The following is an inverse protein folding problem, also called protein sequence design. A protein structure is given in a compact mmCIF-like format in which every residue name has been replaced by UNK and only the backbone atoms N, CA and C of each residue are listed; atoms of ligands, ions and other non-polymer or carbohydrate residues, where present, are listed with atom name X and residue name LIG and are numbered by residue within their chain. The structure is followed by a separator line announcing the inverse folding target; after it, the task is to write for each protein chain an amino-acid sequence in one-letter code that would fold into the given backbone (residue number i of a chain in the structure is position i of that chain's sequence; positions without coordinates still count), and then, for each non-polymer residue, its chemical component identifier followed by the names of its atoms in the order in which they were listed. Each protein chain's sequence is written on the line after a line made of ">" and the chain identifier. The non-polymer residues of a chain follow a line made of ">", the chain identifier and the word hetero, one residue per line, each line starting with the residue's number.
data_IF_575325334752
#
_entry.id   IF_575325334752
#
_cell.length_a   1.000
_cell.length_b   1.000
_cell.length_c   1.000
_cell.angle_alpha   90.00
_cell.angle_beta   90.00
_cell.angle_gamma   90.00
#
_symmetry.space_group_name_H-M   'P 1'
#
loop_
_entity.id
_entity.type
_entity.pdbx_description
1 polymer ?
#
# COMPACT_ATOMS: atom_id res chain seq x y z
N UNK A 1 -20.43 2.97 17.36
CA UNK A 1 -19.67 3.90 17.71
C UNK A 1 -18.57 4.31 16.67
N UNK A 2 -18.82 4.26 15.40
CA UNK A 2 -18.19 4.14 14.57
C UNK A 2 -17.09 5.13 14.05
N UNK A 3 -16.37 6.06 14.43
CA UNK A 3 -15.57 7.17 14.36
C UNK A 3 -15.16 8.34 14.87
N UNK A 4 -16.20 8.48 16.17
CA UNK A 4 -16.16 9.60 17.26
C UNK A 4 -14.29 9.57 18.09
N UNK A 5 -13.79 8.42 17.66
CA UNK A 5 -12.33 8.45 18.26
C UNK A 5 -11.43 9.37 17.11
N UNK A 6 -11.50 9.44 15.60
CA UNK A 6 -11.38 9.94 14.93
C UNK A 6 -11.16 11.77 15.26
N UNK A 7 -12.12 12.45 15.69
CA UNK A 7 -12.58 13.57 15.71
C UNK A 7 -12.18 13.95 16.93
N UNK A 8 -12.25 12.92 18.12
CA UNK A 8 -11.63 13.45 19.33
C UNK A 8 -10.05 13.15 19.82
N UNK A 9 -9.38 12.60 18.66
CA UNK A 9 -7.71 12.63 18.64
C UNK A 9 -7.75 13.60 17.94
N UNK A 10 -8.28 14.17 16.72
CA UNK A 10 -7.56 14.89 16.41
C UNK A 10 -7.95 16.22 17.40
N UNK A 11 -9.05 16.37 17.60
CA UNK A 11 -9.02 17.33 18.80
C UNK A 11 -7.97 17.68 20.17
N UNK A 12 -7.75 16.12 20.49
CA UNK A 12 -7.19 16.09 21.56
C UNK A 12 -5.14 16.63 20.75
N UNK A 13 -5.32 16.58 19.83
CA UNK A 13 -4.02 17.08 19.33
C UNK A 13 -3.75 18.67 18.99
N UNK A 14 -5.36 19.14 18.64
CA UNK A 14 -5.08 20.43 18.75
C UNK A 14 -4.68 21.54 19.37
N UNK A 15 -5.98 20.64 20.77
CA UNK A 15 -5.68 21.48 22.15
C UNK A 15 -4.17 21.14 22.86
N UNK A 16 -3.41 20.29 22.91
CA UNK A 16 -2.31 19.69 23.40
C UNK A 16 -1.35 20.12 22.51
N UNK A 17 -1.04 20.44 21.40
CA UNK A 17 0.15 20.78 20.18
C UNK A 17 0.93 20.63 20.86
N UNK A 18 1.43 21.49 21.57
CA UNK A 18 3.00 21.66 21.81
C UNK A 18 3.55 20.28 22.73
N UNK A 19 2.89 20.07 23.50
CA UNK A 19 3.01 18.94 24.96
C UNK A 19 2.85 18.20 24.30
N UNK A 20 2.14 17.56 23.17
CA UNK A 20 2.21 15.73 22.16
C UNK A 20 2.97 16.07 20.96
N UNK A 21 3.89 16.94 20.76
CA UNK A 21 4.98 17.31 19.98
C UNK A 21 5.90 17.02 20.52
N UNK A 22 6.35 17.36 21.85
CA UNK A 22 7.44 17.10 22.38
C UNK A 22 7.36 15.22 23.11
N UNK A 23 6.45 15.07 23.31
CA UNK A 23 5.93 13.69 23.56
C UNK A 23 6.30 12.84 22.65
N UNK A 24 6.11 13.12 21.21
CA UNK A 24 6.61 12.61 20.09
C UNK A 24 7.75 12.53 19.82
N UNK A 25 8.24 13.76 19.79
CA UNK A 25 9.41 14.04 19.64
C UNK A 25 10.43 12.96 20.12
N UNK A 26 10.28 13.43 21.71
CA UNK A 26 11.35 12.11 22.85
C UNK A 26 10.95 10.86 22.37
N UNK A 27 9.91 9.67 22.11
CA UNK A 27 9.49 8.80 21.72
C UNK A 27 10.44 8.58 20.46
N UNK A 28 9.18 9.24 19.64
CA UNK A 28 10.99 9.16 18.32
C UNK A 28 12.26 9.11 18.27
N UNK A 29 12.68 10.02 19.70
CA UNK A 29 14.15 10.20 20.03
C UNK A 29 15.01 9.03 20.35
N UNK A 30 14.00 8.03 21.48
CA UNK A 30 14.25 6.85 21.88
C UNK A 30 14.69 5.95 21.12
N UNK A 31 13.44 6.01 19.95
CA UNK A 31 13.31 4.58 19.38
C UNK A 31 14.66 4.97 18.68
N UNK A 32 14.69 6.36 17.98
CA UNK A 32 16.30 6.48 17.07
C UNK A 32 17.25 6.14 17.43
N UNK A 33 17.88 6.84 19.07
CA UNK A 33 18.98 6.09 19.72
C UNK A 33 19.53 5.12 19.50
N UNK A 34 18.24 3.75 19.34
CA UNK A 34 18.96 2.43 18.70
C UNK A 34 19.85 2.38 17.57
N UNK A 35 19.99 3.58 16.44
CA UNK A 35 20.86 4.20 15.11
C UNK A 35 22.02 3.56 15.82
N UNK A 36 23.12 4.02 16.80
CA UNK A 36 24.27 3.92 17.53
C UNK A 36 24.91 2.48 18.16
N UNK A 37 23.80 1.37 17.74
CA UNK A 37 24.00 0.35 17.65
C UNK A 37 24.34 -0.81 16.47
N UNK A 38 23.84 0.18 15.41
CA UNK A 38 23.88 -0.10 14.16
C UNK A 38 25.75 0.04 13.30
N UNK A 39 26.36 -0.92 12.85
CA UNK A 39 27.34 -0.91 12.05
C UNK A 39 26.97 0.70 10.58
N UNK A 40 28.04 1.00 11.05
CA UNK A 40 28.02 2.22 10.32
C UNK A 40 28.17 1.92 8.78
N UNK A 41 28.98 1.10 8.22
CA UNK A 41 28.84 0.50 6.72
C UNK A 41 28.01 -0.04 6.39
N UNK A 42 27.50 -0.48 7.48
CA UNK A 42 25.83 -1.04 6.67
C UNK A 42 24.87 0.24 6.35
N UNK A 43 25.03 0.89 7.00
CA UNK A 43 24.11 2.42 7.13
C UNK A 43 24.75 3.47 5.94
N UNK A 44 26.11 3.24 5.18
CA UNK A 44 26.61 4.29 4.78
C UNK A 44 26.45 3.12 3.16
N UNK A 45 26.28 2.07 2.97
CA UNK A 45 26.15 0.79 1.55
C UNK A 45 24.55 1.19 1.15
N UNK A 46 23.63 1.72 2.17
CA UNK A 46 22.23 1.43 1.88
C UNK A 46 21.65 2.70 1.82
N UNK A 47 21.92 3.58 2.86
CA UNK A 47 21.15 5.69 2.86
C UNK A 47 21.35 6.05 1.34
N UNK A 48 22.49 5.68 0.22
CA UNK A 48 22.16 6.53 -0.84
C UNK A 48 21.29 5.82 -2.00
N UNK A 49 20.88 4.54 -1.95
CA UNK A 49 19.88 4.00 -2.42
C UNK A 49 17.77 4.37 -1.91
N UNK A 50 18.11 4.63 -0.58
CA UNK A 50 16.62 5.35 -0.06
C UNK A 50 16.53 7.33 -0.65
N UNK A 51 17.97 7.47 -0.62
CA UNK A 51 18.09 9.05 -0.95
C UNK A 51 17.45 9.04 -2.50
N UNK A 52 18.22 8.18 -3.43
CA UNK A 52 17.97 8.18 -4.72
C UNK A 52 16.40 7.83 -4.73
N UNK A 53 15.76 6.89 -3.91
CA UNK A 53 14.56 6.16 -3.97
C UNK A 53 13.49 7.47 -3.67
N UNK A 54 13.74 8.70 -2.63
CA UNK A 54 13.28 9.88 -2.53
C UNK A 54 13.63 10.80 -3.35
N UNK A 55 14.47 11.30 -4.32
CA UNK A 55 14.49 12.02 -5.29
C UNK A 55 13.68 11.67 -6.23
N UNK A 56 12.70 10.45 -6.71
CA UNK A 56 12.21 10.25 -7.46
C UNK A 56 10.70 10.50 -7.06
N UNK A 57 10.84 9.53 -5.62
CA UNK A 57 9.53 9.98 -4.78
C UNK A 57 8.77 11.49 -4.50
N UNK A 58 9.65 11.96 -4.08
CA UNK A 58 8.99 13.42 -3.80
C UNK A 58 8.56 14.50 -5.12
N UNK A 59 9.01 14.99 -6.16
CA UNK A 59 8.37 15.00 -7.60
C UNK A 59 8.02 14.46 -7.87
N UNK A 60 7.79 13.34 -8.23
CA UNK A 60 6.56 12.65 -8.43
C UNK A 60 4.66 12.57 -7.69
N UNK A 61 5.32 12.81 -6.28
CA UNK A 61 4.40 13.08 -5.14
C UNK A 61 3.75 14.54 -5.26
N UNK A 62 5.01 15.76 -5.83
CA UNK A 62 4.46 16.76 -5.92
C UNK A 62 3.31 16.86 -7.20
N UNK A 63 4.04 16.15 -8.55
CA UNK A 63 3.12 15.98 -9.53
C UNK A 63 1.48 15.84 -9.69
N UNK A 64 1.94 14.49 -8.74
CA UNK A 64 0.47 13.52 -8.39
C UNK A 64 -0.41 14.33 -8.15
N UNK A 65 -0.48 15.08 -6.97
CA UNK A 65 -1.06 15.59 -6.21
C UNK A 65 -1.29 17.15 -6.71
N UNK A 66 -0.14 17.95 -7.74
CA UNK A 66 -0.33 19.03 -8.33
C UNK A 66 -0.04 20.03 -6.86
N UNK A 67 0.53 19.71 -6.08
CA UNK A 67 1.09 20.46 -4.80
C UNK A 67 2.46 20.10 -4.01
N UNK A 68 2.94 21.13 -4.02
CA UNK A 68 4.76 20.94 -3.43
C UNK A 68 4.34 20.88 -1.89
N UNK A 69 3.64 21.22 -1.18
CA UNK A 69 3.61 21.40 0.14
C UNK A 69 2.93 19.52 0.49
N UNK A 70 2.22 18.91 0.19
CA UNK A 70 2.37 17.37 0.04
C UNK A 70 3.65 16.84 -0.33
N UNK A 71 4.44 17.22 -1.24
CA UNK A 71 6.03 16.65 -1.87
C UNK A 71 6.84 16.90 -0.14
N UNK A 72 6.73 18.48 0.15
CA UNK A 72 7.47 18.64 1.18
C UNK A 72 7.39 17.05 2.74
N UNK A 73 5.51 17.57 2.60
CA UNK A 73 5.50 16.82 3.91
C UNK A 73 5.65 15.40 3.98
N UNK A 74 5.50 14.17 2.62
CA UNK A 74 5.99 13.35 2.06
C UNK A 74 7.42 12.91 2.41
N UNK A 75 8.57 13.84 1.96
CA UNK A 75 9.38 14.15 2.10
C UNK A 75 9.97 14.02 3.81
N UNK A 76 9.19 14.57 4.27
CA UNK A 76 9.69 15.07 5.45
C UNK A 76 9.40 13.96 6.39
N UNK A 77 8.25 13.07 6.61
CA UNK A 77 7.85 11.70 6.87
C UNK A 77 8.43 10.95 6.24
N UNK A 78 8.60 10.47 5.03
CA UNK A 78 9.49 9.36 4.19
C UNK A 78 11.24 9.31 5.16
N UNK A 79 11.89 10.74 5.65
CA UNK A 79 13.04 10.74 6.45
C UNK A 79 12.73 10.00 7.70
N UNK A 80 11.93 10.70 8.56
CA UNK A 80 11.41 10.73 9.95
C UNK A 80 11.71 8.73 9.92
N UNK A 81 10.45 8.35 9.21
CA UNK A 81 10.19 6.90 9.10
C UNK A 81 11.52 6.15 8.86
N UNK A 82 12.36 6.39 7.88
CA UNK A 82 13.70 6.05 7.69
C UNK A 82 14.61 5.67 9.02
N UNK A 83 14.67 6.78 9.65
CA UNK A 83 15.35 6.91 11.09
C UNK A 83 14.97 5.53 12.17
N UNK A 84 13.13 6.18 12.24
CA UNK A 84 12.72 5.40 13.23
C UNK A 84 13.18 3.54 12.68
N UNK A 85 12.88 3.23 11.82
CA UNK A 85 12.94 2.21 11.37
C UNK A 85 14.42 2.00 11.86
N UNK A 86 15.77 2.48 11.37
CA UNK A 86 16.93 1.78 11.62
C UNK A 86 17.02 2.06 13.34
N UNK A 87 16.59 3.04 13.73
CA UNK A 87 16.40 2.91 15.35
C UNK A 87 16.02 1.47 16.43
N UNK A 88 14.53 1.57 15.41
CA UNK A 88 14.13 0.15 16.02
C UNK A 88 14.72 -0.86 15.57
N UNK A 89 15.55 -1.15 14.65
CA UNK A 89 16.13 -2.40 14.33
C UNK A 89 17.64 -2.33 15.03
N UNK A 90 18.37 -1.51 15.29
CA UNK A 90 19.41 -1.16 16.21
C UNK A 90 19.17 -1.68 17.76
N UNK A 91 18.02 -1.48 18.04
CA UNK A 91 17.75 -1.77 19.83
C UNK A 91 17.70 -3.19 19.22
N UNK A 92 17.15 -3.87 18.66
CA UNK A 92 16.89 -5.21 18.22
C UNK A 92 18.07 -5.82 17.75
N UNK A 93 19.52 -5.45 17.70
CA UNK A 93 20.45 -6.02 17.67
C UNK A 93 20.27 -7.03 16.29
N UNK A 94 19.50 -7.40 15.68
CA UNK A 94 19.38 -8.43 14.53
C UNK A 94 20.98 -8.22 13.29
N UNK A 95 21.37 -9.37 13.29
CA UNK A 95 21.92 -9.31 11.97
C UNK A 95 21.61 -8.98 10.79
N UNK A 96 22.02 -8.40 10.05
CA UNK A 96 21.44 -8.06 8.73
C UNK A 96 22.38 -8.09 7.68
N UNK A 97 22.44 -7.89 6.64
CA UNK A 97 22.79 -7.09 5.49
C UNK A 97 22.89 -6.33 4.62
N UNK A 98 23.40 -5.68 3.39
CA UNK A 98 23.35 -4.09 2.91
C UNK A 98 22.00 -4.48 2.17
N UNK A 99 21.83 -5.50 1.40
CA UNK A 99 20.73 -6.25 0.63
C UNK A 99 19.45 -6.33 1.20
N UNK A 100 19.16 -6.83 2.50
CA UNK A 100 17.99 -6.55 3.40
C UNK A 100 17.55 -5.35 3.80
N UNK A 101 18.75 -4.74 4.11
CA UNK A 101 18.39 -3.08 4.72
C UNK A 101 18.12 -2.18 3.41
N UNK A 102 18.86 -2.31 2.16
CA UNK A 102 18.69 -1.60 1.33
C UNK A 102 16.85 -1.77 0.98
N UNK A 103 16.38 -2.83 0.30
CA UNK A 103 15.35 -3.43 -0.14
C UNK A 103 14.30 -3.18 0.33
N UNK A 104 14.38 -3.41 2.13
CA UNK A 104 13.26 -3.76 2.68
C UNK A 104 12.75 -1.89 3.46
N UNK A 105 14.12 -1.22 3.68
CA UNK A 105 13.92 0.29 3.32
C UNK A 105 13.23 1.44 2.73
N UNK A 106 13.27 0.75 1.29
CA UNK A 106 12.40 1.16 -0.18
C UNK A 106 11.10 0.69 0.17
N UNK A 107 10.92 -0.66 0.65
CA UNK A 107 9.61 -1.20 0.76
C UNK A 107 9.07 -0.32 2.16
N UNK A 108 9.53 0.32 2.87
CA UNK A 108 8.59 0.92 4.29
C UNK A 108 8.54 2.21 3.76
N UNK A 109 9.66 2.54 3.01
CA UNK A 109 9.20 4.17 2.20
C UNK A 109 8.09 4.34 1.24
N UNK A 110 7.38 2.88 0.81
CA UNK A 110 6.14 2.87 -0.17
C UNK A 110 5.33 2.67 0.03
N UNK A 111 5.50 2.37 1.74
CA UNK A 111 4.14 1.28 2.54
C UNK A 111 4.01 2.95 3.61
N UNK A 112 4.86 4.09 4.02
CA UNK A 112 4.20 4.92 4.61
C UNK A 112 4.06 6.06 3.52
N UNK A 113 4.47 6.16 1.98
CA UNK A 113 3.96 6.89 0.81
C UNK A 113 2.56 6.35 0.50
N UNK A 114 1.83 4.94 0.34
CA UNK A 114 0.86 4.54 0.46
C UNK A 114 -0.16 5.25 1.27
N UNK A 115 -0.06 5.04 2.75
CA UNK A 115 -0.62 5.45 3.55
C UNK A 115 -0.98 7.15 3.61
N UNK A 116 0.13 7.79 3.53
CA UNK A 116 -0.22 9.18 2.98
C UNK A 116 -0.65 9.13 1.59
N UNK A 117 -1.02 8.91 0.56
CA UNK A 117 -1.99 8.90 -0.48
C UNK A 117 -3.17 8.87 0.13
N UNK A 118 -3.26 7.99 0.85
CA UNK A 118 -4.77 7.58 0.59
C UNK A 118 -5.22 8.95 1.82
N UNK A 119 -4.56 9.25 2.74
CA UNK A 119 -5.47 10.01 4.15
C UNK A 119 -5.40 11.53 2.77
N UNK A 120 -4.00 11.89 2.66
CA UNK A 120 -3.88 13.17 1.69
C UNK A 120 -5.00 13.23 0.61
N UNK A 121 -5.26 12.09 -0.05
CA UNK A 121 -6.16 12.32 -1.00
C UNK A 121 -7.63 12.20 -0.29
N UNK A 122 -7.40 11.94 0.57
CA UNK A 122 -9.11 12.15 1.16
C UNK A 122 -9.36 13.93 1.72
N UNK A 123 -8.15 14.46 2.75
CA UNK A 123 -8.28 15.25 3.11
C UNK A 123 -8.86 16.50 1.93
N UNK A 124 -7.61 16.59 1.02
CA UNK A 124 -7.74 17.08 -0.38
C UNK A 124 -9.39 16.84 -1.05
N UNK A 125 -10.23 15.95 -0.99
CA UNK A 125 -11.30 15.72 -1.82
C UNK A 125 -12.31 16.08 -0.40
N UNK A 126 -12.38 16.14 0.54
CA UNK A 126 -13.09 16.97 1.62
C UNK A 126 -12.80 18.39 1.82
N UNK A 127 -12.02 19.06 1.45
CA UNK A 127 -11.22 20.38 1.52
C UNK A 127 -11.74 21.16 -0.14
N UNK A 128 -12.21 20.48 -0.99
CA UNK A 128 -12.92 20.40 -2.22
C UNK A 128 -13.95 20.36 -2.23
N UNK A 129 -14.88 19.80 -1.12
CA UNK A 129 -16.04 20.21 -0.91
C UNK A 129 -16.46 20.87 0.07
N UNK A 130 -15.30 21.54 0.46
CA UNK A 130 -15.97 23.13 1.40
C UNK A 130 -15.61 22.80 2.87
N UNK A 131 -14.92 21.67 3.00
CA UNK A 131 -14.52 21.41 4.46
C UNK A 131 -13.34 22.19 5.07
N UNK A 132 -13.20 22.86 6.59
CA UNK A 132 -11.91 23.38 6.74
C UNK A 132 -10.56 21.60 7.04
N UNK A 133 -9.60 22.09 6.65
CA UNK A 133 -8.31 21.58 6.64
C UNK A 133 -8.51 20.32 8.31
N UNK A 134 -9.08 20.84 9.73
CA UNK A 134 -9.09 20.45 10.75
C UNK A 134 -9.86 19.30 10.23
N UNK A 135 -11.17 19.68 10.34
CA UNK A 135 -12.33 18.68 10.20
C UNK A 135 -12.08 17.59 9.38
N UNK A 136 -11.24 17.85 8.11
CA UNK A 136 -10.78 16.87 6.79
C UNK A 136 -9.65 15.64 7.32
N UNK A 137 -8.91 16.49 8.43
CA UNK A 137 -8.27 15.66 8.77
C UNK A 137 -9.15 14.31 9.65
N UNK A 138 -9.95 14.46 10.49
CA UNK A 138 -10.38 14.04 10.96
C UNK A 138 -11.51 12.75 10.50
N UNK A 139 -12.11 13.74 9.44
CA UNK A 139 -12.95 12.55 8.22
C UNK A 139 -11.66 11.66 7.55
N UNK A 140 -10.57 12.04 7.30
CA UNK A 140 -9.69 11.23 6.59
C UNK A 140 -9.15 10.40 7.47
N UNK A 141 -8.73 10.22 9.04
CA UNK A 141 -8.88 9.76 9.60
C UNK A 141 -9.69 8.41 9.37
N UNK A 142 -10.75 8.75 10.08
CA UNK A 142 -11.82 7.76 10.33
C UNK A 142 -12.01 7.29 9.32
N UNK A 143 -11.81 7.55 8.15
CA UNK A 143 -11.62 6.78 6.91
C UNK A 143 -10.89 5.92 6.54
N UNK A 144 -9.54 6.62 6.80
CA UNK A 144 -8.27 5.31 6.10
C UNK A 144 -7.99 4.19 6.98
N UNK A 145 -7.86 4.92 8.70
CA UNK A 145 -7.42 4.02 9.56
C UNK A 145 -7.37 2.54 9.64
N UNK A 146 -8.57 2.14 9.40
CA UNK A 146 -8.65 0.60 9.78
C UNK A 146 -8.17 -0.14 8.27
N UNK A 147 -8.20 0.65 7.41
CA UNK A 147 -7.26 -0.13 6.08
C UNK A 147 -6.03 -0.11 6.44
N UNK A 148 -5.25 0.93 6.78
CA UNK A 148 -4.29 1.46 6.78
C UNK A 148 -3.67 0.34 8.09
N UNK A 149 -4.08 -0.01 9.09
CA UNK A 149 -3.64 -0.62 10.11
C UNK A 149 -4.02 -2.25 9.31
N UNK A 150 -4.89 -2.20 8.54
CA UNK A 150 -4.87 -3.63 8.08
C UNK A 150 -3.96 -3.90 6.87
N UNK A 151 -3.60 -3.32 6.16
CA UNK A 151 -2.81 -3.27 5.01
C UNK A 151 -1.20 -3.58 5.63
N UNK A 152 -0.51 -2.48 6.88
CA UNK A 152 0.44 -2.73 7.71
C UNK A 152 0.49 -4.19 8.18
N UNK A 153 -0.61 -4.84 8.80
CA UNK A 153 -0.93 -6.01 9.80
C UNK A 153 -0.30 -7.23 8.85
N UNK A 154 -1.39 -6.45 7.71
CA UNK A 154 -1.00 -8.11 6.61
C UNK A 154 0.35 -8.13 5.98
N UNK A 155 0.98 -6.79 5.73
CA UNK A 155 2.29 -6.92 4.84
C UNK A 155 3.12 -7.61 5.86
N UNK A 156 3.09 -7.05 7.36
CA UNK A 156 4.27 -8.09 8.55
C UNK A 156 3.77 -8.84 8.55
N UNK A 157 2.88 -9.49 8.53
CA UNK A 157 2.43 -11.18 8.80
C UNK A 157 2.97 -11.71 7.08
N UNK A 158 2.49 -11.00 6.54
CA UNK A 158 3.38 -12.38 4.92
C UNK A 158 4.30 -12.26 4.91
N UNK A 159 5.20 -11.14 5.36
CA UNK A 159 6.67 -11.29 5.67
C UNK A 159 7.05 -12.32 6.77
N UNK A 160 6.64 -12.69 8.10
CA UNK A 160 6.82 -13.20 8.56
C UNK A 160 6.64 -14.72 8.32
N UNK A 161 5.59 -15.28 7.80
CA UNK A 161 5.58 -16.75 7.68
C UNK A 161 6.41 -17.00 6.36
N UNK A 162 6.91 -16.19 5.32
CA UNK A 162 7.54 -16.32 4.63
C UNK A 162 9.02 -16.60 5.53
N UNK A 163 9.45 -15.62 6.40
CA UNK A 163 10.98 -15.71 7.03
C UNK A 163 10.58 -17.29 7.91
N UNK A 164 9.41 -17.55 7.99
CA UNK A 164 9.28 -18.82 9.14
C UNK A 164 9.34 -19.80 8.10
N UNK A 165 9.00 -20.40 7.06
CA UNK A 165 9.88 -21.28 5.88
C UNK A 165 10.85 -20.83 4.80
N UNK A 166 11.82 -20.01 5.28
CA UNK A 166 12.60 -19.53 4.46
C UNK A 166 13.36 -18.69 5.29
N UNK A 167 14.07 -18.95 6.08
CA UNK A 167 15.16 -18.26 6.92
C UNK A 167 16.53 -17.61 6.24
N UNK A 168 16.25 -17.17 5.18
CA UNK A 168 17.35 -16.56 4.55
C UNK A 168 16.42 -14.98 4.10
N UNK A 169 15.07 -15.03 4.50
CA UNK A 169 14.46 -13.42 4.81
C UNK A 169 14.02 -13.18 6.22
N UNK A 170 14.47 -13.90 7.05
CA UNK A 170 14.61 -13.19 8.60
C UNK A 170 14.68 -11.64 8.56
N UNK A 171 16.02 -11.60 8.39
CA UNK A 171 16.28 -9.88 8.65
C UNK A 171 15.23 -9.19 7.69
N UNK A 172 15.12 -9.24 6.44
CA UNK A 172 14.11 -8.37 6.03
C UNK A 172 13.19 -8.41 6.51
N UNK A 173 12.00 -9.60 7.14
CA UNK A 173 10.63 -9.31 7.68
C UNK A 173 10.69 -8.66 8.75
N UNK A 174 12.26 -8.11 9.38
CA UNK A 174 12.39 -7.34 10.64
C UNK A 174 12.39 -6.32 10.15
N UNK A 175 13.16 -5.90 9.39
CA UNK A 175 13.28 -4.58 8.34
C UNK A 175 12.06 -4.10 8.21
N UNK A 176 11.18 -5.09 7.62
CA UNK A 176 9.75 -4.67 7.32
C UNK A 176 8.34 -4.53 8.22
N UNK A 177 8.77 -5.20 9.87
CA UNK A 177 7.82 -5.35 10.68
C UNK A 177 8.25 -3.95 11.59
N UNK A 178 9.19 -3.27 11.69
CA UNK A 178 9.88 -2.04 12.10
C UNK A 178 9.25 -1.30 11.59
N UNK A 179 9.42 -1.00 10.12
CA UNK A 179 8.77 -0.38 9.44
C UNK A 179 7.15 -0.20 9.40
N UNK A 180 6.59 -1.34 9.56
CA UNK A 180 5.18 -1.22 9.55
C UNK A 180 4.62 -0.67 10.64
N UNK A 181 5.11 -1.10 11.77
CA UNK A 181 4.93 -0.62 12.90
C UNK A 181 5.21 0.82 13.09
N UNK A 182 6.88 1.40 12.68
CA UNK A 182 6.58 2.83 12.68
C UNK A 182 5.57 3.68 11.58
N UNK A 183 5.30 2.85 10.56
CA UNK A 183 4.20 3.32 9.65
C UNK A 183 3.01 4.24 10.50
N UNK A 184 2.48 2.85 10.55
CA UNK A 184 1.48 3.18 12.06
C UNK A 184 1.49 3.88 12.86
N UNK A 185 2.52 3.99 13.24
CA UNK A 185 2.91 4.96 14.47
C UNK A 185 3.08 6.62 13.59
N UNK A 186 3.31 6.79 12.94
CA UNK A 186 4.10 8.29 11.89
C UNK A 186 2.87 8.49 11.52
N UNK A 187 1.44 7.71 10.61
CA UNK A 187 0.70 8.10 10.24
C UNK A 187 -0.82 8.61 11.17
N UNK A 188 -0.47 7.51 12.24
CA UNK A 188 -1.76 8.36 13.12
C UNK A 188 -0.96 9.55 14.39
N UNK A 189 0.12 9.80 14.22
CA UNK A 189 0.62 10.75 15.23
C UNK A 189 1.02 11.82 14.48
N UNK A 190 2.33 11.71 14.14
CA UNK A 190 3.06 12.85 13.29
C UNK A 190 2.44 13.31 12.54
N UNK A 191 1.36 12.41 11.26
CA UNK A 191 0.73 13.32 10.12
C UNK A 191 0.03 14.31 10.49
N UNK A 192 -1.47 14.05 11.37
CA UNK A 192 -2.05 15.24 11.82
C UNK A 192 -1.50 16.18 12.66
N UNK A 193 -0.66 15.78 13.78
CA UNK A 193 -0.44 16.34 14.16
C UNK A 193 0.49 17.63 13.60
N UNK A 194 1.25 17.46 12.23
CA UNK A 194 1.91 18.35 11.38
C UNK A 194 0.54 18.78 10.64
N UNK A 195 -0.24 18.42 10.27
CA UNK A 195 -1.54 18.78 9.33
C UNK A 195 -2.59 19.72 10.24
N UNK A 196 -2.27 19.80 11.34
CA UNK A 196 -2.93 21.03 12.03
C UNK A 196 -2.54 22.19 12.31
N UNK A 197 -1.21 22.52 11.78
CA UNK A 197 -0.35 23.75 11.55
C UNK A 197 -0.03 23.99 10.21
N UNK A 198 0.60 22.67 9.46
CA UNK A 198 1.11 22.98 8.02
C UNK A 198 -0.07 22.69 7.27
N UNK A 199 -0.87 23.81 7.20
CA UNK A 199 -1.57 24.12 5.68
C UNK A 199 -1.74 24.11 4.61
N UNK A 200 -2.33 22.71 3.56
CA UNK A 200 -2.24 22.35 2.46
C UNK A 200 -3.12 23.23 1.79
N UNK A 201 -2.36 23.59 0.29
CA UNK A 201 -2.72 24.87 0.00
C UNK A 201 -4.25 24.50 -0.67
N UNK A 202 -4.91 25.38 -0.27
CA UNK A 202 -6.73 25.37 -0.60
C UNK A 202 -6.82 25.18 -2.48
N UNK A 203 -7.33 24.61 -2.70
CA UNK A 203 -7.66 24.12 -4.53
C UNK A 203 -8.79 23.64 -4.13
N UNK A 204 -9.57 24.65 -5.13
CA UNK A 204 -10.78 24.76 -5.95
C UNK A 204 -10.88 23.17 -6.82
N UNK A 205 -11.08 22.17 -6.40
CA UNK A 205 -10.44 20.83 -7.17
C UNK A 205 -11.52 20.49 -8.24
N UNK A 206 -10.20 20.00 -9.04
CA UNK A 206 -10.77 19.83 -10.92
C UNK A 206 -12.13 18.27 -10.43
N UNK A 207 -12.86 18.68 -11.19
CA UNK A 207 -13.92 17.69 -11.90
C UNK A 207 -13.24 16.44 -11.20
N UNK A 208 -12.17 15.42 -11.61
CA UNK A 208 -11.87 14.50 -11.28
C UNK A 208 -11.64 14.20 -9.94
N UNK A 209 -11.49 15.09 -8.95
CA UNK A 209 -11.13 14.90 -7.34
C UNK A 209 -12.17 14.81 -7.01
N UNK A 210 -13.85 15.26 -7.46
CA UNK A 210 -14.61 15.06 -6.57
C UNK A 210 -15.80 13.98 -7.43
N UNK A 211 -14.82 12.77 -8.67
CA UNK A 211 -15.94 11.66 -8.75
C UNK A 211 -14.89 10.63 -9.54
N UNK A 212 -13.79 10.74 -8.72
CA UNK A 212 -12.92 9.73 -9.05
C UNK A 212 -12.73 8.67 -10.21
N UNK A 213 -13.24 7.62 -10.43
CA UNK A 213 -12.87 6.74 -11.77
C UNK A 213 -14.71 6.52 -12.03
N UNK A 214 -15.62 7.66 -11.87
CA UNK A 214 -17.06 7.34 -12.13
C UNK A 214 -17.48 7.27 -13.81
N UNK A 215 -16.14 8.02 -14.58
CA UNK A 215 -15.87 8.10 -15.70
C UNK A 215 -15.76 6.50 -16.60
N UNK A 216 -15.10 6.07 -15.93
CA UNK A 216 -15.11 4.39 -16.13
C UNK A 216 -16.16 3.83 -15.78
N UNK A 217 -16.68 4.03 -14.98
CA UNK A 217 -18.54 3.08 -14.53
C UNK A 217 -18.89 3.66 -15.88
N UNK A 218 -19.44 4.70 -16.06
CA UNK A 218 -20.28 5.18 -17.07
C UNK A 218 -19.60 4.29 -18.58
N UNK A 219 -18.75 4.62 -18.84
CA UNK A 219 -18.07 3.75 -19.85
C UNK A 219 -18.71 2.32 -19.71
N UNK A 220 -18.24 1.83 -18.75
CA UNK A 220 -18.28 0.40 -18.90
C UNK A 220 -19.81 -0.15 -18.79
N UNK A 221 -20.94 0.62 -18.48
CA UNK A 221 -22.72 0.62 -18.89
C UNK A 221 -22.49 0.72 -19.73
N UNK A 222 -21.65 1.82 -20.92
CA UNK A 222 -22.49 2.37 -22.17
C UNK A 222 -22.22 1.11 -23.26
N UNK A 223 -21.13 0.52 -22.79
CA UNK A 223 -20.45 -0.72 -23.41
C UNK A 223 -20.52 -1.98 -23.04
N UNK A 224 -21.46 -2.75 -22.72
CA UNK A 224 -21.70 -3.83 -21.82
C UNK A 224 -21.18 -5.18 -22.61
N UNK A 225 -21.30 -5.60 -23.66
CA UNK A 225 -20.27 -6.78 -24.68
C UNK A 225 -19.09 -6.39 -24.46
N UNK A 226 -18.81 -5.19 -24.80
CA UNK A 226 -16.83 -4.99 -24.41
C UNK A 226 -16.99 -5.12 -22.82
N UNK A 227 -17.13 -4.80 -21.82
CA UNK A 227 -17.33 -5.67 -20.81
C UNK A 227 -16.87 -6.49 -20.17
N UNK A 228 -17.71 -7.04 -20.86
CA UNK A 228 -18.30 -9.08 -20.73
C UNK A 228 -17.28 -9.36 -21.14
N UNK A 229 -16.48 -9.18 -22.26
CA UNK A 229 -15.65 -9.42 -23.05
C UNK A 229 -14.29 -9.11 -21.93
N UNK A 230 -14.02 -8.25 -21.63
CA UNK A 230 -13.04 -8.06 -20.87
C UNK A 230 -12.85 -8.95 -19.82
N UNK A 231 -14.24 -8.86 -19.17
CA UNK A 231 -14.01 -9.99 -18.03
C UNK A 231 -13.96 -11.51 -18.07
N UNK A 232 -14.34 -12.05 -19.26
CA UNK A 232 -13.96 -13.25 -19.16
C UNK A 232 -12.61 -13.67 -19.88
N UNK A 233 -12.47 -12.53 -21.08
CA UNK A 233 -10.93 -12.86 -21.84
C UNK A 233 -10.00 -12.80 -20.13
N UNK A 234 -10.25 -11.57 -19.71
CA UNK A 234 -9.32 -11.82 -18.55
C UNK A 234 -9.21 -12.99 -17.78
N UNK A 235 -10.15 -13.30 -17.52
CA UNK A 235 -10.55 -14.48 -16.19
C UNK A 235 -10.12 -15.91 -17.32
N UNK A 236 -10.08 -16.02 -18.50
CA UNK A 236 -9.46 -17.07 -19.62
C UNK A 236 -7.83 -16.67 -19.51
N UNK A 237 -7.28 -15.93 -19.54
CA UNK A 237 -6.04 -15.46 -19.49
C UNK A 237 -5.51 -15.54 -17.79
N UNK A 238 -6.11 -15.62 -17.25
CA UNK A 238 -5.46 -15.75 -15.61
C UNK A 238 -5.43 -17.07 -15.10
N UNK A 239 -6.44 -17.96 -15.50
CA UNK A 239 -6.88 -19.72 -15.33
C UNK A 239 -5.31 -19.87 -16.20
N UNK A 240 -4.74 -20.09 -16.89
CA UNK A 240 -3.95 -20.53 -17.88
C UNK A 240 -2.48 -19.94 -17.46
N UNK A 241 -2.31 -18.97 -16.91
CA UNK A 241 -0.95 -18.58 -16.55
C UNK A 241 -1.05 -19.30 -14.96
N UNK A 242 -2.11 -19.32 -14.15
CA UNK A 242 -1.94 -20.22 -12.93
C UNK A 242 -1.57 -21.47 -13.30
N UNK A 243 -1.90 -22.42 -14.28
CA UNK A 243 -1.75 -23.33 -14.38
C UNK A 243 0.00 -23.83 -15.19
N UNK A 244 0.39 -23.07 -15.78
CA UNK A 244 1.81 -22.84 -15.76
C UNK A 244 2.71 -22.61 -14.91
N UNK A 245 2.55 -21.64 -14.05
CA UNK A 245 3.20 -21.08 -13.07
C UNK A 245 3.25 -23.18 -11.61
N UNK A 246 2.07 -23.34 -11.44
CA UNK A 246 1.75 -24.25 -10.61
C UNK A 246 2.73 -25.45 -10.84
N UNK A 247 2.77 -25.62 -12.05
CA UNK A 247 3.45 -27.28 -12.77
C UNK A 247 4.64 -26.96 -12.87
N UNK A 248 5.05 -25.55 -13.16
CA UNK A 248 6.71 -25.11 -12.96
C UNK A 248 7.61 -24.95 -11.81
N UNK A 249 6.48 -24.69 -10.64
CA UNK A 249 7.15 -23.17 -9.84
C UNK A 249 7.06 -24.32 -8.50
N UNK A 250 6.35 -25.91 -8.38
CA UNK A 250 5.58 -26.65 -7.37
C UNK A 250 6.48 -26.21 -5.75
N UNK A 251 7.85 -26.99 -5.86
CA UNK A 251 8.65 -26.59 -4.30
C UNK A 251 8.70 -25.23 -3.88
N UNK A 252 8.65 -24.21 -4.58
CA UNK A 252 8.28 -22.50 -4.12
C UNK A 252 6.81 -21.95 -3.77
N UNK A 253 5.28 -22.90 -3.66
CA UNK A 253 4.41 -22.77 -3.54
C UNK A 253 3.94 -23.21 -2.31
N UNK A 254 4.40 -23.84 -1.56
CA UNK A 254 4.10 -24.34 -0.05
C UNK A 254 4.22 -22.95 1.20
N UNK A 255 5.32 -22.45 0.52
CA UNK A 255 5.40 -21.19 1.75
C UNK A 255 4.19 -20.29 1.54
N UNK A 256 3.85 -19.67 -0.39
CA UNK A 256 3.55 -18.80 -0.27
C UNK A 256 1.95 -19.08 -0.17
N UNK A 257 1.74 -20.59 -0.20
CA UNK A 257 0.08 -20.84 -0.02
C UNK A 257 -0.26 -20.54 1.46
N UNK A 258 0.80 -21.07 2.22
CA UNK A 258 0.44 -20.10 3.42
C UNK A 258 0.17 -19.27 4.04
N UNK A 259 0.94 -18.14 3.23
CA UNK A 259 1.15 -16.75 3.62
C UNK A 259 -0.12 -16.40 3.13
N UNK A 260 -0.57 -16.55 1.49
CA UNK A 260 -2.10 -16.69 1.36
C UNK A 260 -3.18 -17.09 2.55
N UNK A 261 -3.01 -18.21 2.57
CA UNK A 261 -4.14 -18.18 3.81
C UNK A 261 -4.67 -17.58 5.18
N UNK A 262 -2.90 -17.15 5.64
CA UNK A 262 -2.95 -16.43 6.73
C UNK A 262 -3.33 -15.13 6.46
N UNK A 263 -3.25 -14.55 5.36
CA UNK A 263 -3.60 -13.23 4.88
C UNK A 263 -5.05 -13.55 4.63
N UNK A 264 -5.89 -14.31 3.82
CA UNK A 264 -6.75 -14.82 4.07
C UNK A 264 -7.72 -14.95 5.18
N UNK A 265 -6.88 -14.92 6.28
CA UNK A 265 -7.75 -15.47 7.27
C UNK A 265 -8.07 -13.92 8.23
N UNK A 266 -7.13 -13.28 8.19
CA UNK A 266 -6.39 -11.90 8.87
C UNK A 266 -7.92 -11.01 7.93
N UNK A 267 -7.68 -10.98 6.32
CA UNK A 267 -9.06 -9.66 5.74
C UNK A 267 -10.22 -11.01 6.18
N UNK A 268 -10.76 -11.92 6.22
CA UNK A 268 -11.92 -12.70 6.27
C UNK A 268 -12.54 -12.14 7.76
N UNK A 269 -11.52 -11.86 8.87
CA UNK A 269 -11.78 -11.74 10.27
C UNK A 269 -12.01 -10.19 10.41
N UNK A 270 -11.12 -9.31 9.22
CA UNK A 270 -11.36 -7.86 9.91
C UNK A 270 -12.79 -7.50 8.88
N UNK A 271 -13.28 -8.02 7.96
CA UNK A 271 -14.20 -7.99 6.49
C UNK A 271 -15.33 -8.70 7.27
N UNK A 272 -15.29 -9.72 8.18
CA UNK A 272 -16.86 -10.50 8.29
C UNK A 272 -17.12 -10.90 6.72
N UNK A 273 -16.41 -11.62 5.70
CA UNK A 273 -17.36 -11.54 4.41
C UNK A 273 -16.29 -12.56 3.60
N UNK A 274 -16.44 -13.81 3.78
CA UNK A 274 -15.44 -14.78 3.03
C UNK A 274 -15.26 -14.57 1.61
N UNK A 275 -16.37 -14.22 0.88
CA UNK A 275 -16.51 -14.17 -0.38
C UNK A 275 -15.38 -12.48 -1.04
N UNK A 276 -15.28 -11.70 -0.03
CA UNK A 276 -14.82 -10.37 -0.41
C UNK A 276 -13.25 -11.12 0.35
N UNK A 277 -12.93 -11.30 1.01
CA UNK A 277 -11.62 -11.66 1.66
C UNK A 277 -10.96 -13.08 0.16
N UNK A 278 -11.58 -13.91 0.02
CA UNK A 278 -11.17 -14.85 -1.47
C UNK A 278 -10.70 -14.23 -2.51
N UNK A 279 -11.78 -13.10 -2.69
CA UNK A 279 -11.21 -12.48 -4.20
C UNK A 279 -10.65 -11.89 -3.89
N UNK A 280 -10.37 -10.75 -2.85
CA UNK A 280 -9.23 -10.27 -2.22
C UNK A 280 -7.86 -10.56 -2.80
N UNK A 281 -7.66 -11.70 -1.86
CA UNK A 281 -6.38 -12.74 -2.54
C UNK A 281 -6.16 -13.38 -3.39
N UNK A 282 -6.98 -13.79 -3.81
CA UNK A 282 -7.14 -14.15 -5.23
C UNK A 282 -6.77 -13.69 -6.52
N UNK A 283 -7.18 -12.07 -6.44
CA UNK A 283 -6.97 -11.13 -7.47
C UNK A 283 -5.46 -10.49 -7.42
N UNK A 284 -5.15 -10.99 -6.30
CA UNK A 284 -3.44 -10.49 -5.82
C UNK A 284 -2.44 -11.52 -6.65
N UNK A 285 -2.62 -12.57 -5.64
CA UNK A 285 -2.21 -14.48 -6.33
C UNK A 285 -1.98 -14.01 -8.03
N UNK A 286 -3.00 -14.04 -8.42
CA UNK A 286 -3.64 -13.89 -10.29
C UNK A 286 -2.61 -13.15 -10.52
N UNK A 287 -2.17 -11.90 -10.25
CA UNK A 287 -1.27 -10.43 -10.73
C UNK A 287 0.01 -11.26 -10.59
N UNK A 288 0.45 -11.55 -9.29
CA UNK A 288 1.89 -12.25 -9.19
C UNK A 288 1.93 -13.26 -10.50
N UNK A 289 1.22 -14.01 -10.23
CA UNK A 289 1.35 -15.30 -11.03
C UNK A 289 1.37 -15.23 -12.41
N UNK A 290 0.63 -14.28 -12.62
CA UNK A 290 0.64 -14.13 -14.20
C UNK A 290 2.25 -13.06 -14.86
N UNK A 291 2.44 -12.26 -14.16
CA UNK A 291 3.70 -11.94 -14.29
C UNK A 291 4.70 -13.30 -14.39
N UNK A 292 4.80 -14.24 -13.18
CA UNK A 292 5.70 -15.13 -12.97
C UNK A 292 5.50 -16.54 -14.19
N UNK A 293 4.41 -16.26 -14.74
CA UNK A 293 3.91 -17.48 -15.93
C UNK A 293 4.75 -16.62 -16.71
N UNK A 294 4.90 -15.52 -17.15
CA UNK A 294 5.39 -15.05 -18.21
C UNK A 294 7.12 -15.64 -18.53
N UNK A 295 7.57 -15.01 -17.30
CA UNK A 295 8.89 -14.57 -17.09
C UNK A 295 9.11 -16.67 -17.82
N UNK A 296 8.52 -17.29 -16.90
CA UNK A 296 8.82 -19.10 -17.20
C UNK A 296 8.42 -19.50 -18.46
N UNK A 297 7.37 -18.69 -19.14
CA UNK A 297 7.62 -19.31 -20.39
C UNK A 297 8.25 -18.87 -21.16
N UNK A 298 9.49 -17.42 -21.06
CA UNK A 298 10.64 -16.94 -21.75
C UNK A 298 11.74 -17.49 -21.29
N UNK A 299 11.87 -18.91 -20.46
CA UNK A 299 12.57 -19.78 -20.17
C UNK A 299 13.32 -19.00 -18.62
N UNK A 300 12.76 -17.76 -18.38
CA UNK A 300 13.15 -17.13 -17.12
C UNK A 300 12.96 -17.94 -16.20
N UNK A 301 14.20 -18.28 -15.31
CA UNK A 301 13.66 -18.46 -13.63
C UNK A 301 13.38 -17.58 -12.70
N UNK A 302 12.36 -17.89 -12.13
CA UNK A 302 12.02 -17.11 -10.93
C UNK A 302 11.83 -17.15 -9.86
N UNK A 303 13.07 -16.22 -9.20
CA UNK A 303 13.05 -16.40 -7.33
C UNK A 303 12.31 -16.09 -6.86
N UNK A 304 12.02 -16.62 -5.80
CA UNK A 304 10.88 -16.70 -4.43
C UNK A 304 10.68 -15.62 -3.89
N UNK A 305 11.93 -14.67 -3.82
CA UNK A 305 11.97 -13.07 -3.84
C UNK A 305 10.80 -12.27 -4.46
N UNK A 306 11.09 -12.88 -5.79
CA UNK A 306 10.61 -11.96 -6.97
C UNK A 306 8.80 -12.59 -6.87
N UNK A 307 8.52 -13.73 -6.06
CA UNK A 307 7.16 -13.95 -5.79
C UNK A 307 6.44 -13.74 -4.67
N UNK A 308 7.03 -13.32 -3.30
CA UNK A 308 6.72 -12.78 -2.40
C UNK A 308 6.50 -11.21 -1.92
N UNK A 309 7.22 -10.60 -2.39
CA UNK A 309 7.40 -9.70 -1.89
C UNK A 309 6.59 -8.33 -2.81
N UNK A 310 6.02 -9.12 -4.13
CA UNK A 310 4.90 -8.19 -4.68
C UNK A 310 3.51 -8.49 -4.29
N UNK A 311 3.16 -9.82 -3.67
CA UNK A 311 1.99 -10.60 -2.54
C UNK A 311 2.04 -9.54 -1.28
N UNK A 312 2.67 -8.88 -0.81
CA UNK A 312 2.80 -7.86 0.12
C UNK A 312 2.58 -6.72 -0.12
N UNK A 313 3.17 -5.84 -0.92
CA UNK A 313 2.98 -5.08 -1.70
C UNK A 313 1.68 -4.96 -2.19
N UNK A 314 0.93 -5.74 -2.97
CA UNK A 314 0.38 -5.40 -4.39
C UNK A 314 -1.33 -5.79 -3.62
N UNK A 315 -1.48 -6.51 -2.27
CA UNK A 315 -2.56 -6.18 -1.55
C UNK A 315 -2.87 -5.17 -0.50
N UNK A 316 -2.06 -4.19 -0.89
CA UNK A 316 -2.47 -3.02 0.27
C UNK A 316 -3.34 -2.32 -0.87
N UNK A 317 -3.42 -1.77 -2.28
CA UNK A 317 -4.91 -1.39 -2.68
C UNK A 317 -5.91 -2.13 -2.83
N UNK A 318 -5.98 -3.21 -2.77
CA UNK A 318 -6.95 -4.05 -2.62
C UNK A 318 -7.86 -3.81 -1.33
N UNK A 319 -6.97 -3.81 -0.06
CA UNK A 319 -6.90 -3.90 1.39
C UNK A 319 -8.11 -2.14 1.10
N UNK A 320 -7.53 -1.15 0.96
CA UNK A 320 -8.04 0.00 0.62
C UNK A 320 -9.37 0.04 -0.35
N UNK A 321 -9.14 -0.74 -1.04
CA UNK A 321 -10.77 -0.77 -1.72
C UNK A 321 -11.65 -1.65 -1.35
N UNK A 322 -11.70 -2.92 -0.99
CA UNK A 322 -12.25 -3.60 -0.51
C UNK A 322 -13.21 -3.01 1.15
N UNK A 323 -11.92 -2.86 1.77
CA UNK A 323 -12.62 -2.04 2.95
C UNK A 323 -13.88 -0.60 3.02
N UNK A 324 -13.50 -0.13 1.99
CA UNK A 324 -14.42 0.86 1.29
C UNK A 324 -16.07 0.29 0.92
N UNK A 325 -15.50 -0.92 0.16
CA UNK A 325 -16.86 -1.43 -0.17
C UNK A 325 -17.42 -2.16 0.72
N UNK A 326 -16.66 -2.72 1.59
CA UNK A 326 -17.55 -3.49 2.73
C UNK A 326 -18.03 -2.65 3.88
N UNK A 327 -17.49 -1.43 4.09
CA UNK A 327 -17.54 -0.81 5.13
C UNK A 327 -19.34 0.16 4.28
N UNK A 328 -19.07 0.68 3.34
CA UNK A 328 -20.10 1.24 2.55
C UNK A 328 -22.13 0.30 2.90
N UNK A 329 -21.56 -0.95 2.84
CA UNK A 329 -22.65 -2.31 2.72
C UNK A 329 -23.00 -2.30 4.32
N UNK A 330 -22.10 -2.00 5.49
CA UNK A 330 -22.46 -1.76 6.93
C UNK A 330 -22.64 -1.08 7.42
N UNK A 331 -22.59 0.13 6.78
CA UNK A 331 -23.22 1.66 7.22
C UNK A 331 -24.97 2.35 6.52
N UNK A 332 -25.14 0.79 5.52
CA UNK A 332 -26.77 0.82 5.23
C UNK A 332 -26.48 2.03 3.86
N UNK A 333 -25.30 2.79 3.48
CA UNK A 333 -25.19 3.37 2.17
C UNK A 333 -25.30 3.05 1.26
N UNK A 334 -25.48 1.63 0.60
CA UNK A 334 -25.43 1.11 -0.42
C UNK A 334 -26.48 0.11 -0.65
N UNK A 335 -27.69 -0.98 -0.84
CA UNK A 335 -27.85 -1.86 -0.61
C UNK A 335 -27.04 -3.13 -1.65
N UNK A 336 -27.38 -2.93 -2.91
CA UNK A 336 -26.77 -3.53 -4.21
C UNK A 336 -24.74 -3.42 -3.98
N UNK A 337 -24.31 -4.55 -4.54
CA UNK A 337 -23.19 -4.76 -4.21
C UNK A 337 -22.33 -3.43 -5.69
N UNK A 338 -23.14 -3.70 -6.64
CA UNK A 338 -22.73 -2.51 -7.73
C UNK A 338 -22.52 -1.37 -7.12
N UNK A 339 -23.94 -0.56 -6.16
CA UNK A 339 -23.60 0.45 -6.19
C UNK A 339 -22.17 0.79 -4.82
N UNK A 340 -21.89 -0.05 -4.23
CA UNK A 340 -20.85 0.08 -3.49
C UNK A 340 -19.37 -0.08 -3.79
N UNK A 341 -19.62 -1.13 -4.76
CA UNK A 341 -18.25 -1.35 -5.87
C UNK A 341 -18.21 0.31 -6.78
N UNK A 342 -18.95 1.21 -6.97
CA UNK A 342 -19.25 2.67 -7.51
C UNK A 342 -18.87 3.52 -6.38
N UNK A 343 -19.53 3.31 -5.39
CA UNK A 343 -18.49 4.03 -4.36
C UNK A 343 -16.92 3.58 -4.20
N UNK A 344 -16.76 2.82 -3.75
CA UNK A 344 -15.06 2.46 -3.91
C UNK A 344 -14.23 3.00 -4.73
N UNK A 345 -14.75 2.54 -5.92
CA UNK A 345 -14.21 3.22 -7.41
C UNK A 345 -14.06 4.93 -7.36
N UNK A 346 -15.16 5.32 -6.84
CA UNK A 346 -15.61 6.61 -6.61
C UNK A 346 -14.64 7.50 -5.41
N UNK A 347 -14.27 6.64 -4.83
CA UNK A 347 -13.74 7.16 -3.31
C UNK A 347 -11.96 6.78 -3.60
N UNK A 348 -11.58 5.95 -3.54
CA UNK A 348 -10.59 5.61 -3.71
C UNK A 348 -9.69 4.87 -4.86
N UNK A 349 -10.47 4.76 -6.04
CA UNK A 349 -9.53 4.93 -7.50
C UNK A 349 -8.22 5.29 -7.83
N UNK A 350 -8.71 7.02 -7.90
CA UNK A 350 -7.43 7.67 -7.77
C UNK A 350 -6.54 8.04 -6.92
N UNK A 351 -6.37 7.22 -5.75
CA UNK A 351 -5.01 7.49 -4.55
C UNK A 351 -4.96 5.80 -5.27
N UNK A 352 -5.41 4.64 -5.53
CA UNK A 352 -4.65 3.32 -5.76
C UNK A 352 -4.15 3.44 -7.28
N UNK A 353 -4.35 4.49 -8.48
CA UNK A 353 -3.55 4.47 -9.45
C UNK A 353 -2.30 5.47 -9.18
N UNK A 354 -2.56 6.00 -7.84
CA UNK A 354 -1.60 7.45 -7.40
C UNK A 354 -0.54 6.19 -6.67
N UNK A 355 -0.75 5.46 -5.77
CA UNK A 355 -0.15 4.37 -5.11
C UNK A 355 0.64 3.39 -5.95
N UNK A 356 0.07 2.65 -7.13
CA UNK A 356 0.91 1.89 -7.78
C UNK A 356 1.95 2.37 -8.31
N UNK A 357 1.45 3.88 -9.17
CA UNK A 357 2.72 4.85 -9.84
C UNK A 357 4.10 5.07 -9.01
N UNK A 358 3.84 5.66 -7.49
CA UNK A 358 4.72 5.71 -6.86
C UNK A 358 5.51 5.07 -6.37
N UNK A 359 5.02 3.38 -5.95
CA UNK A 359 5.41 2.40 -5.55
C UNK A 359 6.82 1.98 -6.56
N UNK A 360 5.93 1.88 -8.05
CA UNK A 360 6.84 1.44 -9.37
C UNK A 360 7.63 2.38 -9.11
N UNK A 361 8.09 3.64 -9.04
CA UNK A 361 8.76 4.53 -9.11
C UNK A 361 9.98 4.89 -8.02
N UNK A 362 9.06 4.44 -6.99
CA UNK A 362 10.43 4.52 -5.19
C UNK A 362 11.26 3.24 -5.87
N UNK A 363 10.88 2.06 -6.48
CA UNK A 363 11.52 0.70 -7.00
C UNK A 363 12.89 0.80 -7.68
N UNK A 364 12.34 1.79 -8.69
CA UNK A 364 12.87 2.07 -10.12
C UNK A 364 14.71 2.46 -9.42
N UNK A 365 14.86 3.02 -8.76
CA UNK A 365 16.27 3.16 -8.25
C UNK A 365 17.35 1.70 -8.19
N UNK A 366 16.57 1.03 -7.63
CA UNK A 366 17.04 -0.03 -7.09
C UNK A 366 17.71 -0.99 -8.09
N UNK A 367 16.74 -0.78 -9.70
CA UNK A 367 17.13 -1.54 -10.46
C UNK A 367 18.87 -1.40 -11.01
N UNK A 368 19.40 -0.66 -10.69
CA UNK A 368 20.77 0.26 -10.85
C UNK A 368 21.74 -1.15 -9.56
N UNK A 369 20.89 -1.60 -8.94
CA UNK A 369 21.92 -2.59 -7.88
C UNK A 369 23.11 -3.40 -8.39
N UNK A 370 22.86 -3.59 -9.31
CA UNK A 370 23.60 -5.11 -9.79
C UNK A 370 23.47 -6.38 -9.34
N UNK A 371 22.55 -6.24 -8.60
CA UNK A 371 21.79 -7.78 -8.40
C UNK A 371 20.94 -8.17 -8.86
N UNK A 372 20.68 -9.55 -9.66
CA UNK A 372 20.04 -9.87 -10.24
C UNK A 372 18.97 -10.80 -10.11
N UNK A 373 18.69 -10.89 -8.51
CA UNK A 373 17.87 -11.45 -8.09
C UNK A 373 16.82 -10.25 -7.23
N UNK A 374 17.26 -9.49 -6.94
CA UNK A 374 16.81 -7.80 -6.49
C UNK A 374 16.05 -7.14 -7.87
N UNK A 375 16.90 -7.29 -9.10
CA UNK A 375 16.46 -6.33 -10.16
C UNK A 375 15.48 -7.46 -10.86
N UNK A 376 15.41 -8.38 -10.75
CA UNK A 376 13.97 -9.66 -11.24
C UNK A 376 12.77 -9.16 -10.03
N UNK A 377 12.81 -9.10 -8.95
CA UNK A 377 11.83 -8.60 -7.73
C UNK A 377 11.27 -7.38 -8.12
N UNK A 378 12.09 -6.54 -8.18
CA UNK A 378 11.45 -5.22 -8.91
C UNK A 378 10.57 -5.08 -10.48
N UNK A 379 11.15 -5.94 -11.31
CA UNK A 379 10.43 -6.08 -12.22
C UNK A 379 9.00 -7.02 -11.96
N UNK A 380 8.85 -8.02 -11.22
CA UNK A 380 7.88 -8.45 -11.27
C UNK A 380 6.87 -8.08 -10.28
N UNK A 381 7.57 -6.98 -9.02
CA UNK A 381 6.93 -5.85 -8.19
C UNK A 381 6.00 -5.02 -9.33
N UNK A 382 6.83 -4.46 -10.13
CA UNK A 382 6.04 -3.51 -10.83
C UNK A 382 5.29 -3.78 -12.08
N UNK A 383 4.97 -5.06 -12.50
CA UNK A 383 4.44 -5.61 -13.60
C UNK A 383 3.50 -6.12 -12.85
N UNK A 384 3.60 -6.82 -11.92
CA UNK A 384 2.34 -7.63 -10.74
C UNK A 384 1.74 -6.29 -10.44
N UNK A 385 2.22 -5.27 -10.53
CA UNK A 385 1.19 -3.92 -9.69
C UNK A 385 0.44 -2.88 -10.73
N UNK A 386 1.41 -2.85 -11.93
CA UNK A 386 0.20 -2.73 -12.96
C UNK A 386 -0.87 -3.67 -13.00
N UNK A 387 -0.64 -4.82 -13.07
CA UNK A 387 -2.01 -6.33 -13.43
C UNK A 387 -3.19 -5.96 -12.28
N UNK A 388 -2.60 -5.98 -11.19
CA UNK A 388 -3.67 -5.67 -9.80
C UNK A 388 -4.52 -4.51 -9.94
N UNK A 389 -3.64 -3.49 -10.50
CA UNK A 389 -4.38 -2.15 -10.47
C UNK A 389 -5.73 -2.33 -11.33
N UNK A 390 -5.00 -2.94 -13.07
CA UNK A 390 -6.33 -2.98 -13.77
C UNK A 390 -7.19 -4.01 -13.67
N UNK A 391 -6.54 -4.84 -12.44
CA UNK A 391 -7.71 -5.99 -11.66
C UNK A 391 -8.70 -5.78 -11.24
N UNK A 392 -8.24 -4.90 -10.19
CA UNK A 392 -9.00 -3.78 -8.99
C UNK A 392 -10.00 -3.18 -9.89
N UNK A 393 -9.40 -2.13 -10.53
CA UNK A 393 -10.50 -0.84 -10.94
C UNK A 393 -11.30 -1.16 -12.16
N UNK A 394 -10.52 -2.00 -13.65
CA UNK A 394 -11.04 -2.56 -14.44
C UNK A 394 -11.88 -3.67 -14.33
N UNK A 395 -11.16 -5.08 -14.10
CA UNK A 395 -11.54 -6.24 -14.44
C UNK A 395 -12.59 -6.67 -13.09
N UNK A 396 -12.46 -6.58 -11.99
CA UNK A 396 -13.29 -6.34 -10.94
C UNK A 396 -14.82 -5.87 -11.45
N UNK A 397 -14.77 -4.80 -11.21
CA UNK A 397 -15.85 -3.74 -11.68
C UNK A 397 -16.71 -4.49 -12.89
N UNK A 398 -15.59 -4.64 -14.48
CA UNK A 398 -16.84 -5.09 -15.26
C UNK A 398 -17.18 -6.15 -15.28
N UNK A 399 -16.44 -7.18 -14.28
CA UNK A 399 -17.19 -8.47 -14.42
C UNK A 399 -18.55 -8.76 -13.53
N UNK A 400 -18.99 -7.69 -12.59
CA UNK A 400 -19.76 -8.13 -11.34
C UNK A 400 -20.96 -6.54 -12.27
N UNK A 401 -20.43 -5.82 -12.86
CA UNK A 401 -21.48 -4.86 -13.37
C UNK A 401 -22.46 -5.69 -14.50
N UNK A 402 -22.00 -6.25 -15.41
CA UNK A 402 -22.66 -6.95 -16.35
C UNK A 402 -23.42 -8.35 -15.94
N UNK A 403 -23.68 -8.61 -14.91
CA UNK A 403 -24.46 -9.46 -14.41
C UNK A 403 -25.42 -9.15 -13.72
N UNK A 404 -25.84 -7.79 -13.13
CA UNK A 404 -26.80 -7.77 -12.66
C UNK A 404 -27.64 -6.84 -14.10
N UNK A 405 -28.47 -7.04 -14.51
CA UNK A 405 -30.01 -6.75 -15.20
C UNK A 405 -31.17 -6.63 -14.40
#
# INVERSE_FOLDING_TARGET
>A
MEGYWAFAWVQIIAHNWSSLGWRFALVSLLIAAGIFHLDISLISETVPWWLASLTVLVPLMAWLFDTRRTAILQGVLSLLILVLMLGGLGWLAIPMQPRDLMFGGVVVLTMLTSNLVHVLGTILREMARGQFQDDAVAEALKHNAAPIILANLTTLLGFWVVAWWSPDFKALAWVVTAGALMSLWVTLTWLPWLLLRYRLEFRVGHYSDRHGFSRLVRWMKVHPSLTRLLGIAGMVALIVANAVVFWKAFESVSSILVMLAVVWLLLWLAWRQVGTATVAVLMNWLAVSLVAALLLVLDLSVSTLAMIVPLGLVIDDAIHFFTRMVRAGRVGLFDTRELRIRFALGSVGRTIWMTSLLVIAALSPLWFSGDPVLQQTILVTALALLVATWLLIVWYPAFLISRDK
#
